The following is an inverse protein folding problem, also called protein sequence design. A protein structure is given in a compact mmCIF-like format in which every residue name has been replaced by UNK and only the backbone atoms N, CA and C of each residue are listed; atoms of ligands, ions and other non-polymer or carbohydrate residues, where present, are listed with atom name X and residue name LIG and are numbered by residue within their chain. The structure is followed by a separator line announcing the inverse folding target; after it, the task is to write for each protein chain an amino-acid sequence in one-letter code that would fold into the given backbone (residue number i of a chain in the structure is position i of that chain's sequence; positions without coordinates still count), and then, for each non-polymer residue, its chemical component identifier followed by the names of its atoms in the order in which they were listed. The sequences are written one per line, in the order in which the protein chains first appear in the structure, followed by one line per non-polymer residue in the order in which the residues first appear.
data_IF_226801843024
#
_entry.id   IF_226801843024
#
_cell.length_a   1.000
_cell.length_b   1.000
_cell.length_c   1.000
_cell.angle_alpha   90.00
_cell.angle_beta   90.00
_cell.angle_gamma   90.00
#
_symmetry.space_group_name_H-M   'P 1'
#
loop_
_entity.id
_entity.type
_entity.pdbx_description
1 polymer ?
#
# COMPACT_ATOMS: atom_id res chain seq x y z
N UNK A 1 9.13 -12.76 -10.28
CA UNK A 1 8.25 -11.88 -9.89
C UNK A 1 7.14 -12.15 -11.19
N UNK A 2 5.98 -12.64 -10.79
CA UNK A 2 4.65 -12.30 -12.00
C UNK A 2 4.08 -11.35 -11.59
N UNK A 3 4.19 -10.27 -12.83
CA UNK A 3 3.63 -9.17 -12.62
C UNK A 3 2.37 -9.01 -11.92
N UNK A 4 1.02 -9.98 -13.25
CA UNK A 4 -0.16 -10.81 -12.60
C UNK A 4 -0.31 -10.83 -10.86
N UNK A 5 0.61 -11.89 -10.65
CA UNK A 5 0.34 -12.07 -8.91
C UNK A 5 0.36 -10.71 -8.23
N UNK A 6 1.78 -9.89 -8.58
CA UNK A 6 1.49 -9.09 -7.99
C UNK A 6 0.72 -8.12 -7.68
N UNK A 7 -0.49 -7.48 -8.86
CA UNK A 7 -1.39 -7.07 -9.05
C UNK A 7 -2.57 -7.60 -8.43
N UNK A 8 -2.82 -8.86 -8.11
CA UNK A 8 -3.59 -9.89 -7.41
C UNK A 8 -3.41 -9.85 -5.98
N UNK A 9 -2.64 -9.92 -5.53
CA UNK A 9 -2.19 -9.51 -3.73
C UNK A 9 -2.41 -8.15 -3.46
N UNK A 10 -1.99 -7.20 -4.30
CA UNK A 10 -2.23 -5.86 -4.21
C UNK A 10 -3.70 -5.60 -3.95
N UNK A 11 -4.50 -6.00 -4.61
CA UNK A 11 -6.16 -6.36 -4.80
C UNK A 11 -6.42 -6.80 -3.77
N UNK A 12 -6.30 -7.73 -3.20
CA UNK A 12 -6.42 -8.90 -1.92
C UNK A 12 -6.29 -8.15 -0.70
N UNK A 13 -4.96 -7.18 -0.79
CA UNK A 13 -4.81 -6.55 0.35
C UNK A 13 -6.19 -5.17 1.07
N UNK A 14 -6.11 -4.47 -0.73
CA UNK A 14 -6.57 -3.53 -0.93
C UNK A 14 -8.27 -3.55 -0.56
N UNK A 15 -8.75 -4.55 -0.72
CA UNK A 15 -10.51 -5.19 -1.33
C UNK A 15 -10.86 -5.85 0.58
N UNK A 16 -9.43 -6.36 1.09
CA UNK A 16 -9.81 -6.61 2.66
C UNK A 16 -9.65 -5.37 3.75
N UNK A 17 -9.03 -4.67 3.17
CA UNK A 17 -8.65 -3.77 3.71
C UNK A 17 -7.06 -3.74 4.95
N UNK A 18 -6.52 -4.60 4.26
CA UNK A 18 -5.58 -5.50 5.24
C UNK A 18 -4.38 -4.16 5.74
N UNK A 19 -3.56 -4.25 6.55
CA UNK A 19 -3.04 -3.02 7.09
C UNK A 19 -1.33 -4.05 6.92
N UNK A 20 -0.79 -3.23 6.15
CA UNK A 20 0.71 -4.15 5.96
C UNK A 20 1.97 -3.29 6.40
N UNK A 21 2.62 -3.77 6.97
CA UNK A 21 4.34 -3.02 7.32
C UNK A 21 4.92 -2.28 5.84
N UNK A 22 6.11 -1.05 6.38
CA UNK A 22 6.40 -0.68 5.24
C UNK A 22 7.67 -1.65 4.42
N UNK A 23 8.03 -2.88 5.12
CA UNK A 23 8.60 -4.18 4.40
C UNK A 23 7.64 -4.80 3.45
N UNK A 24 6.66 -5.03 3.89
CA UNK A 24 5.65 -6.29 3.26
C UNK A 24 5.18 -5.29 2.02
N UNK A 25 5.20 -4.19 2.46
CA UNK A 25 4.73 -2.86 0.92
C UNK A 25 5.86 -2.62 0.28
N UNK A 26 7.06 -2.95 0.58
CA UNK A 26 8.05 -2.72 -0.13
C UNK A 26 8.49 -3.92 -1.69
N UNK A 27 8.06 -4.96 -0.43
CA UNK A 27 8.57 -5.73 -0.98
C UNK A 27 7.08 -5.91 -2.06
N UNK A 28 5.98 -6.05 -1.99
CA UNK A 28 4.74 -6.21 -2.67
C UNK A 28 5.37 -5.12 -4.29
N UNK A 29 5.72 -4.18 -3.84
CA UNK A 29 6.20 -2.49 -4.66
C UNK A 29 7.44 -3.01 -5.49
N UNK A 30 8.50 -3.80 -5.04
CA UNK A 30 9.72 -4.39 -5.83
C UNK A 30 10.84 -3.19 -5.43
N UNK A 31 10.40 -2.60 -4.54
CA UNK A 31 11.53 -1.43 -3.55
C UNK A 31 11.85 -1.50 -2.82
N UNK A 32 13.24 -0.59 -2.11
CA UNK A 32 13.80 -1.18 -0.69
C UNK A 32 12.57 -0.08 0.05
N UNK A 33 12.76 -0.42 1.84
CA UNK A 33 11.69 -0.15 2.62
C UNK A 33 11.34 1.45 2.94
N UNK A 34 13.13 2.02 2.54
CA UNK A 34 13.51 3.70 2.52
C UNK A 34 12.57 4.48 1.90
N UNK A 35 12.33 3.67 0.51
CA UNK A 35 11.79 4.10 -0.48
C UNK A 35 10.00 4.35 -0.09
N UNK A 36 9.71 3.45 0.67
CA UNK A 36 8.04 3.78 0.84
C UNK A 36 7.93 4.74 2.17
N UNK A 37 9.19 4.67 3.18
CA UNK A 37 8.56 5.48 4.23
C UNK A 37 9.12 7.17 3.94
N UNK A 38 9.84 7.36 2.70
CA UNK A 38 10.12 8.78 2.44
C UNK A 38 8.90 9.56 1.70
N UNK A 39 8.29 8.70 1.15
CA UNK A 39 7.21 9.06 0.29
C UNK A 39 5.95 10.21 0.54
N UNK A 40 5.73 10.36 2.23
CA UNK A 40 5.24 10.85 2.81
C UNK A 40 4.53 10.35 3.30
N UNK A 41 3.05 10.57 3.55
CA UNK A 41 1.66 10.07 4.57
C UNK A 41 0.88 9.31 3.39
N UNK A 42 0.89 9.96 1.98
CA UNK A 42 0.12 9.33 1.24
C UNK A 42 0.47 9.65 -0.54
N UNK A 43 0.23 8.74 -1.05
CA UNK A 43 0.32 8.77 -2.86
C UNK A 43 0.15 7.40 -2.97
N UNK A 44 -0.70 7.59 -4.57
CA UNK A 44 -0.34 6.89 -5.57
C UNK A 44 0.78 6.12 -5.98
N UNK A 45 0.01 4.67 -5.61
CA UNK A 45 0.97 3.66 -6.64
C UNK A 45 0.00 2.52 -7.31
N UNK A 46 0.41 2.58 -8.94
CA UNK A 46 -0.33 2.49 -10.10
C UNK A 46 -1.95 2.52 -10.04
N UNK A 47 -3.04 1.57 -9.50
CA UNK A 47 -4.71 1.65 -9.36
C UNK A 47 -4.48 1.66 -7.32
N UNK A 48 -3.65 1.70 -6.91
CA UNK A 48 -4.07 2.09 -5.67
C UNK A 48 -3.66 3.54 -4.70
N UNK A 49 -4.33 4.07 -4.21
CA UNK A 49 -3.93 5.08 -2.93
C UNK A 49 -2.98 4.18 -2.11
N UNK A 50 -2.01 4.74 -1.18
CA UNK A 50 -1.31 4.12 -0.62
C UNK A 50 -1.67 5.05 0.61
N UNK A 51 -1.90 4.61 1.82
CA UNK A 51 -1.70 5.48 3.21
C UNK A 51 -1.07 5.59 4.00
N UNK A 52 -0.53 5.77 5.12
CA UNK A 52 0.05 5.93 6.12
C UNK A 52 -1.42 5.89 7.15
N UNK A 53 -1.10 5.05 7.76
CA UNK A 53 -2.04 4.61 8.47
C UNK A 53 -2.09 4.72 10.66
N UNK A 54 -0.79 4.29 10.90
CA UNK A 54 -0.55 4.21 11.97
C UNK A 54 0.90 3.75 12.15
N UNK A 55 1.65 4.08 13.33
CA UNK A 55 3.02 3.44 14.10
C UNK A 55 3.01 2.71 14.86
N UNK A 56 3.43 1.39 14.99
CA UNK A 56 3.21 0.37 16.01
C UNK A 56 5.10 0.24 16.45
N UNK A 57 5.03 0.32 17.42
CA UNK A 57 6.33 0.22 17.52
C UNK A 57 7.79 0.81 16.79
N UNK A 58 8.90 -0.03 15.99
CA UNK A 58 8.84 0.53 14.97
C UNK A 58 8.61 0.23 13.17
N UNK A 59 7.50 -0.64 13.57
CA UNK A 59 7.03 -0.59 12.02
C UNK A 59 5.90 0.61 11.89
N UNK A 60 5.47 1.05 10.35
CA UNK A 60 4.16 2.03 10.23
C UNK A 60 3.74 0.73 9.26
N UNK A 61 2.79 1.11 9.38
CA UNK A 61 1.17 0.23 8.52
C UNK A 61 0.63 1.30 7.71
N UNK A 62 0.71 1.20 6.19
CA UNK A 62 -0.14 1.15 5.61
C UNK A 62 -1.31 0.35 5.08
N UNK A 63 -2.04 1.31 4.10
CA UNK A 63 -3.56 0.58 3.66
C UNK A 63 -3.17 0.98 2.22
N UNK A 64 -4.02 -0.29 1.47
CA UNK A 64 -3.92 0.61 -0.15
C UNK A 64 -5.75 0.26 0.21
N UNK A 65 -5.61 1.33 -0.71
CA UNK A 65 -7.14 1.72 -1.49
C UNK A 65 -7.39 1.42 -2.61
N UNK A 66 -8.47 0.97 -3.52
CA UNK A 66 -8.48 1.03 -5.00
C UNK A 66 -8.76 2.26 -5.49
N UNK A 67 -8.02 3.05 -6.45
CA UNK A 67 -8.15 4.89 -6.67
C UNK A 67 -10.20 4.71 -7.44
N UNK A 68 -10.57 3.54 -7.83
CA UNK A 68 -11.70 3.86 -8.62
C UNK A 68 -13.04 3.74 -7.33
N UNK A 69 -12.43 3.34 -5.96
CA UNK A 69 -13.65 3.11 -5.08
C UNK A 69 -13.17 4.24 -4.24
N UNK A 70 -11.79 4.99 -3.86
CA UNK A 70 -12.20 6.25 -3.57
C UNK A 70 -13.01 7.46 -3.86
N UNK A 71 -13.97 7.51 -4.67
CA UNK A 71 -14.30 8.40 -5.63
C UNK A 71 -15.41 8.44 -4.59
N UNK A 72 -16.03 8.10 -3.47
CA UNK A 72 -17.11 8.63 -2.73
C UNK A 72 -17.09 8.94 -1.46
N UNK A 73 -16.36 10.24 -1.33
CA UNK A 73 -16.82 11.07 -0.03
C UNK A 73 -16.41 12.33 -0.22
N UNK A 74 -17.00 13.11 -1.06
CA UNK A 74 -16.83 14.42 -1.24
C UNK A 74 -17.62 15.15 0.19
#
# INVERSE_FOLDING_TARGET
RNLIETLHIADEVATKGYLITSSELADLMDVNASAVTSRGDNWVWRNWVVSRVRREGNQILWQLERIDHVSTTD
#
